data_IF_343555174731
#
_entry.id   IF_343555174731
#
_cell.length_a   1.000
_cell.length_b   1.000
_cell.length_c   1.000
_cell.angle_alpha   90.00
_cell.angle_beta   90.00
_cell.angle_gamma   90.00
#
_symmetry.space_group_name_H-M   'P 1'
#
loop_
_entity.id
_entity.type
_entity.pdbx_description
1 polymer ?
#
# COMPACT_ATOMS: atom_id res chain seq x y z
N UNK A 1 -11.74 -0.10 34.82
CA UNK A 1 -10.90 0.63 33.66
C UNK A 1 -9.48 -0.07 33.35
N UNK A 2 -9.84 0.67 32.06
CA UNK A 2 -8.56 0.31 31.07
C UNK A 2 -6.88 0.87 31.35
N UNK A 3 -6.84 1.23 32.97
CA UNK A 3 -5.93 2.08 33.46
C UNK A 3 -5.65 2.89 32.97
N UNK A 4 -6.26 3.62 32.17
CA UNK A 4 -6.66 5.43 31.48
C UNK A 4 -7.85 5.55 32.27
N UNK A 5 -7.43 6.83 32.90
CA UNK A 5 -8.57 7.69 33.48
C UNK A 5 -8.70 8.72 32.78
N UNK A 6 -8.01 9.09 32.33
CA UNK A 6 -7.74 10.13 31.28
C UNK A 6 -8.64 9.63 29.77
N UNK A 7 -9.69 10.65 29.47
CA UNK A 7 -10.32 10.36 28.30
C UNK A 7 -9.79 11.05 26.94
N UNK A 8 -8.55 12.33 27.39
CA UNK A 8 -7.90 12.77 26.09
C UNK A 8 -6.75 11.54 26.21
N UNK A 9 -6.02 11.34 26.82
CA UNK A 9 -4.87 10.00 26.51
C UNK A 9 -5.57 8.80 26.09
N UNK A 10 -7.21 8.52 26.14
CA UNK A 10 -7.54 7.17 25.43
C UNK A 10 -8.25 7.88 24.00
N UNK A 11 -8.20 9.29 23.56
CA UNK A 11 -8.88 9.98 22.70
C UNK A 11 -7.20 10.01 21.81
N UNK A 12 -6.39 10.22 22.05
CA UNK A 12 -4.99 9.98 21.21
C UNK A 12 -4.80 8.71 21.11
N UNK A 13 -5.19 7.66 21.81
CA UNK A 13 -4.66 6.25 21.08
C UNK A 13 -5.25 5.98 20.40
N UNK A 14 -6.55 6.22 20.39
CA UNK A 14 -7.62 5.90 19.02
C UNK A 14 -7.34 6.61 18.08
N UNK A 15 -6.74 8.06 18.11
CA UNK A 15 -6.98 8.83 17.15
C UNK A 15 -5.48 8.30 16.37
N UNK A 16 -4.40 7.82 17.22
CA UNK A 16 -3.12 7.18 16.51
C UNK A 16 -3.47 5.93 15.52
N UNK A 17 -4.43 5.06 16.30
CA UNK A 17 -5.26 3.65 15.47
C UNK A 17 -6.13 4.09 14.27
N UNK A 18 -6.24 5.11 14.36
CA UNK A 18 -7.31 5.95 13.27
C UNK A 18 -6.85 6.28 11.82
N UNK A 19 -6.03 6.88 12.45
CA UNK A 19 -4.96 7.89 11.43
C UNK A 19 -3.99 6.71 10.50
N UNK A 20 -3.09 5.98 11.10
CA UNK A 20 -2.91 4.73 11.07
C UNK A 20 -3.37 3.63 9.67
N UNK A 21 -4.95 3.34 10.28
CA UNK A 21 -6.11 2.64 9.52
C UNK A 21 -6.17 3.53 8.15
N UNK A 22 -6.31 5.04 8.09
CA UNK A 22 -6.55 5.54 7.02
C UNK A 22 -5.17 5.61 6.10
N UNK A 23 -4.13 5.73 6.17
CA UNK A 23 -2.77 5.91 5.81
C UNK A 23 -3.04 4.61 4.67
N UNK A 24 -3.21 3.09 5.90
CA UNK A 24 -3.47 1.82 5.02
C UNK A 24 -4.19 1.68 3.92
N UNK A 25 -5.29 2.02 4.42
CA UNK A 25 -6.67 1.94 3.29
C UNK A 25 -6.37 3.03 2.07
N UNK A 26 -5.97 4.23 2.09
CA UNK A 26 -5.44 5.03 1.28
C UNK A 26 -4.63 4.11 0.48
N UNK A 27 -3.15 4.00 0.91
CA UNK A 27 -2.17 3.39 0.09
C UNK A 27 -3.09 1.99 -0.30
N UNK A 28 -3.78 0.94 0.36
CA UNK A 28 -4.51 -0.34 -0.37
C UNK A 28 -5.38 0.54 -2.08
N UNK A 29 -6.09 1.39 -1.19
CA UNK A 29 -6.95 1.97 -2.80
C UNK A 29 -6.63 2.47 -3.82
N UNK A 30 -5.42 3.35 -3.35
CA UNK A 30 -4.57 4.01 -4.45
C UNK A 30 -3.38 3.62 -5.21
N UNK A 31 -2.66 2.42 -4.84
CA UNK A 31 -1.61 1.86 -5.22
C UNK A 31 -0.99 1.82 -6.33
N UNK A 32 -2.40 1.43 -7.41
CA UNK A 32 -2.70 1.07 -8.44
C UNK A 32 -2.56 2.20 -9.60
N UNK A 33 -2.91 3.14 -8.84
CA UNK A 33 -4.23 4.18 -9.83
C UNK A 33 -2.71 5.59 -10.81
N UNK A 34 -1.36 4.94 -10.23
CA UNK A 34 -0.44 6.54 -10.65
C UNK A 34 0.10 5.11 -12.04
N UNK A 35 -0.11 3.65 -12.25
CA UNK A 35 0.57 3.34 -13.17
C UNK A 35 0.25 3.38 -14.53
N UNK A 36 1.12 4.32 -15.50
CA UNK A 36 1.25 4.72 -16.79
C UNK A 36 0.79 3.38 -17.67
N UNK A 37 0.12 3.43 -18.31
CA UNK A 37 -0.66 2.62 -19.81
C UNK A 37 0.49 1.78 -20.15
N UNK A 38 1.14 0.53 -19.83
CA UNK A 38 1.59 -0.15 -21.12
C UNK A 38 2.01 0.34 -22.28
N UNK A 39 3.48 0.31 -22.47
CA UNK A 39 3.65 0.74 -23.95
C UNK A 39 4.31 -0.36 -24.54
N UNK A 40 4.38 -0.23 -25.96
CA UNK A 40 4.71 -1.75 -26.85
C UNK A 40 6.02 -2.21 -25.71
N UNK A 41 6.83 -1.01 -25.98
CA UNK A 41 8.36 -1.61 -25.18
C UNK A 41 8.05 -2.01 -23.85
N UNK A 42 7.79 -1.96 -23.13
CA UNK A 42 7.65 -2.33 -21.83
C UNK A 42 7.11 -3.94 -22.06
N UNK A 43 6.37 -3.82 -22.84
CA UNK A 43 5.39 -5.67 -23.61
C UNK A 43 6.86 -6.61 -24.15
N UNK A 44 7.60 -5.82 -24.76
CA UNK A 44 8.56 -6.63 -25.91
C UNK A 44 9.75 -6.98 -24.69
N UNK A 45 9.95 -5.95 -23.66
CA UNK A 45 10.73 -5.96 -22.84
C UNK A 45 10.49 -7.61 -21.74
N UNK A 46 9.23 -7.48 -21.17
CA UNK A 46 8.24 -8.30 -20.22
C UNK A 46 8.38 -9.17 -20.75
N UNK A 47 7.99 -9.98 -21.95
CA UNK A 47 8.30 -11.01 -23.28
C UNK A 47 9.94 -11.42 -23.03
N UNK A 48 11.26 -11.18 -23.32
CA UNK A 48 12.08 -11.43 -23.62
C UNK A 48 12.63 -11.89 -22.07
N UNK A 49 12.43 -10.90 -20.68
CA UNK A 49 12.72 -11.33 -19.32
C UNK A 49 12.01 -12.66 -19.17
N UNK A 50 11.08 -13.15 -19.37
CA UNK A 50 10.35 -14.75 -19.19
C UNK A 50 10.96 -15.39 -20.03
N UNK A 51 11.06 -15.75 -21.44
CA UNK A 51 12.22 -16.34 -22.16
C UNK A 51 13.45 -16.59 -21.49
N UNK A 52 14.27 -15.46 -21.10
CA UNK A 52 15.58 -15.48 -20.44
C UNK A 52 15.57 -16.20 -19.21
N UNK A 53 14.55 -16.52 -18.12
CA UNK A 53 14.02 -17.22 -17.32
C UNK A 53 13.52 -18.41 -17.06
N UNK A 54 13.10 -18.75 -18.27
CA UNK A 54 12.56 -20.08 -18.42
C UNK A 54 14.12 -21.05 -19.21
N UNK A 55 14.58 -20.31 -20.08
CA UNK A 55 16.03 -21.11 -20.41
C UNK A 55 16.86 -21.28 -19.77
N UNK A 56 17.03 -20.76 -18.17
CA UNK A 56 17.79 -20.89 -16.53
C UNK A 56 17.07 -22.08 -16.23
#
# INVERSE_FOLDING_TARGET
>A
MFGLEDAGILAAYLLCIVSCLIGVAYGIINWNKGAEPLNAADIEWAHGQKEADEEI
#
